data_IF_057960713986
#
_entry.id   IF_057960713986
#
_cell.length_a   1.000
_cell.length_b   1.000
_cell.length_c   1.000
_cell.angle_alpha   90.00
_cell.angle_beta   90.00
_cell.angle_gamma   90.00
#
_symmetry.space_group_name_H-M   'P 1'
#
loop_
_entity.id
_entity.type
_entity.pdbx_description
1 polymer ?
#
# COMPACT_ATOMS: atom_id res chain seq x y z
N UNK A 1 -14.05 17.83 6.48
CA UNK A 1 -12.77 18.14 5.91
C UNK A 1 -12.02 17.07 5.48
N UNK A 2 -13.16 16.28 4.19
CA UNK A 2 -13.02 14.99 3.69
C UNK A 2 -11.34 14.91 2.67
N UNK A 3 -10.64 14.76 3.54
CA UNK A 3 -9.26 15.11 2.85
C UNK A 3 -9.35 13.68 1.78
N UNK A 4 -8.95 13.77 0.36
CA UNK A 4 -8.45 13.08 -0.53
C UNK A 4 -6.77 13.10 -0.11
N UNK A 5 -6.38 11.59 0.49
CA UNK A 5 -4.92 12.13 1.36
C UNK A 5 -4.24 11.03 -0.01
N UNK A 6 -3.89 10.96 -1.39
CA UNK A 6 -2.81 10.44 -1.83
C UNK A 6 -1.85 9.74 -1.21
N UNK A 7 -2.01 8.52 -1.72
CA UNK A 7 -1.55 7.24 -1.00
C UNK A 7 0.20 7.71 -1.63
N UNK A 8 1.21 7.39 -0.99
CA UNK A 8 2.84 7.66 -1.15
C UNK A 8 3.30 6.61 -1.28
N UNK A 9 4.58 6.48 -1.62
CA UNK A 9 5.17 5.14 -1.84
C UNK A 9 6.17 5.25 -0.35
N UNK A 10 6.61 6.31 0.51
CA UNK A 10 7.01 6.44 1.47
C UNK A 10 6.19 6.43 2.69
N UNK A 11 4.76 6.21 2.81
CA UNK A 11 3.62 5.52 3.89
C UNK A 11 3.85 4.65 3.99
N UNK A 12 3.68 3.88 5.36
CA UNK A 12 4.00 2.47 5.65
C UNK A 12 2.62 1.91 4.94
N UNK A 13 2.89 0.67 4.71
CA UNK A 13 1.47 -0.34 4.54
C UNK A 13 0.54 0.01 5.75
N UNK A 14 0.80 -0.36 6.50
CA UNK A 14 -0.16 -0.64 8.24
C UNK A 14 -1.14 1.34 7.87
N UNK A 15 -0.14 2.28 7.48
CA UNK A 15 -0.74 3.98 7.67
C UNK A 15 -1.48 3.51 6.01
N UNK A 16 -1.03 2.98 5.15
CA UNK A 16 -2.31 2.91 3.77
C UNK A 16 -3.21 2.15 4.55
N UNK A 17 -3.44 1.12 5.39
CA UNK A 17 -4.71 0.35 5.30
C UNK A 17 -5.52 0.56 6.58
N UNK A 18 -4.63 1.83 7.37
CA UNK A 18 -5.54 2.70 8.75
C UNK A 18 -7.01 3.50 7.72
N UNK A 19 -5.99 4.14 6.44
CA UNK A 19 -6.51 4.96 5.80
C UNK A 19 -7.83 4.09 4.91
N UNK A 20 -7.07 3.31 4.27
CA UNK A 20 -8.38 2.56 2.94
C UNK A 20 -7.94 1.30 3.60
N UNK A 21 -8.94 0.55 4.54
CA UNK A 21 -9.10 -0.92 4.69
C UNK A 21 -9.26 -2.00 3.54
N UNK A 22 -9.38 -1.27 2.28
CA UNK A 22 -9.32 -1.61 0.83
C UNK A 22 -8.43 -2.26 0.32
N UNK A 23 -7.30 -1.19 0.60
CA UNK A 23 -5.70 -1.34 0.50
C UNK A 23 -5.27 -2.75 0.82
N UNK A 24 -6.05 -3.80 1.70
CA UNK A 24 -5.35 -4.86 2.11
C UNK A 24 -5.71 -6.06 1.25
N UNK A 25 -6.87 -5.61 0.34
CA UNK A 25 -6.83 -7.06 -0.86
C UNK A 25 -6.08 -6.45 -1.74
N UNK A 26 -5.51 -5.17 -2.39
CA UNK A 26 -4.51 -4.82 -3.12
C UNK A 26 -3.45 -5.45 -2.80
N UNK A 27 -2.76 -5.39 -2.06
CA UNK A 27 -1.44 -5.38 -1.09
C UNK A 27 -1.46 -7.35 -1.07
N UNK A 28 -2.41 -8.06 -0.80
CA UNK A 28 -2.45 -9.49 -0.73
C UNK A 28 -2.35 -9.84 -2.39
N UNK A 29 -3.11 -8.52 -3.72
CA UNK A 29 -3.48 -9.58 -4.60
C UNK A 29 -2.08 -9.46 -5.54
N UNK A 30 -0.98 -8.65 -5.12
CA UNK A 30 0.70 -8.36 -5.44
C UNK A 30 1.41 -9.03 -4.59
N UNK A 31 0.88 -9.76 -3.49
CA UNK A 31 1.82 -10.34 -2.77
C UNK A 31 2.30 -9.68 -1.59
N UNK A 32 2.09 -8.81 -1.37
CA UNK A 32 2.95 -7.92 -0.54
C UNK A 32 2.39 -8.58 1.00
N UNK A 33 3.49 -8.61 1.58
CA UNK A 33 3.46 -9.46 2.85
C UNK A 33 3.09 -8.27 3.67
N UNK A 34 1.27 -7.81 4.49
CA UNK A 34 1.11 -7.28 5.27
C UNK A 34 0.95 -7.61 6.57
N UNK A 35 1.10 -9.15 6.79
CA UNK A 35 1.11 -9.81 8.28
C UNK A 35 2.65 -9.46 9.43
N UNK A 36 3.72 -9.48 8.46
CA UNK A 36 4.71 -9.25 9.74
C UNK A 36 5.50 -7.34 9.13
N UNK A 37 4.98 -7.03 7.80
CA UNK A 37 5.43 -5.53 7.30
C UNK A 37 5.08 -4.67 7.43
N UNK A 38 4.02 -4.33 8.17
CA UNK A 38 2.89 -3.90 8.28
C UNK A 38 4.26 -1.68 8.64
N UNK A 39 5.29 -2.02 9.00
CA UNK A 39 5.87 -0.85 9.48
C UNK A 39 6.63 -0.50 8.44
N UNK A 40 6.69 -1.40 7.15
CA UNK A 40 7.57 -1.09 6.32
C UNK A 40 7.02 -0.54 5.21
N UNK A 41 8.40 0.56 4.73
CA UNK A 41 7.71 1.73 3.59
C UNK A 41 6.56 0.86 2.59
N UNK A 42 6.09 1.29 1.91
CA UNK A 42 5.15 0.97 0.58
C UNK A 42 6.17 0.70 -0.37
N UNK A 43 6.97 1.14 -0.80
CA UNK A 43 7.99 0.96 -2.01
C UNK A 43 9.18 -0.14 -1.35
N UNK A 44 9.16 -0.28 -0.39
CA UNK A 44 10.57 -1.47 0.69
C UNK A 44 9.26 -2.71 0.25
N UNK A 45 8.03 -2.99 0.85
CA UNK A 45 7.17 -4.07 1.07
C UNK A 45 6.86 -4.21 -0.41
N UNK A 46 6.53 -3.80 -1.68
CA UNK A 46 6.19 -3.82 -2.96
C UNK A 46 7.17 -4.44 -3.75
N UNK A 47 8.75 -3.90 -3.30
CA UNK A 47 9.82 -4.14 -4.14
C UNK A 47 10.18 -5.77 -3.90
N UNK A 48 10.13 -5.68 -2.84
CA UNK A 48 10.58 -7.17 -1.92
C UNK A 48 9.95 -8.40 -2.47
N UNK A 49 8.36 -8.16 -2.47
CA UNK A 49 7.17 -8.84 -3.44
C UNK A 49 7.41 -8.83 -4.64
N UNK A 50 8.18 -8.10 -5.63
CA UNK A 50 8.75 -8.02 -6.55
C UNK A 50 7.45 -7.23 -7.53
N UNK A 51 6.28 -6.35 -6.88
CA UNK A 51 5.14 -6.38 -7.65
C UNK A 51 5.98 -4.94 -7.80
N UNK A 52 5.19 -4.23 -9.09
CA UNK A 52 5.26 -2.65 -9.82
C UNK A 52 4.92 -1.49 -8.64
N UNK A 53 5.81 -0.77 -8.07
CA UNK A 53 5.59 0.25 -7.32
C UNK A 53 4.24 1.17 -8.14
N UNK A 54 4.38 1.52 -8.88
CA UNK A 54 3.82 2.27 -9.48
C UNK A 54 2.85 1.67 -9.98
N UNK A 55 2.42 0.48 -10.44
CA UNK A 55 0.72 0.39 -10.68
C UNK A 55 0.12 0.06 -9.03
N UNK A 56 1.04 -0.33 -8.34
CA UNK A 56 0.16 -0.72 -6.63
C UNK A 56 -0.46 0.81 -5.94
N UNK A 57 0.48 1.50 -6.79
CA UNK A 57 0.40 3.42 -5.89
C UNK A 57 -1.04 3.88 -6.86
N UNK A 58 -1.02 3.45 -8.26
CA UNK A 58 -2.29 3.71 -9.15
C UNK A 58 -3.67 3.03 -8.65
N UNK A 59 -3.69 1.60 -8.06
CA UNK A 59 -4.74 0.91 -8.16
C UNK A 59 -4.47 1.63 -6.62
N UNK A 60 -4.21 1.79 -5.53
CA UNK A 60 -4.24 2.62 -4.49
C UNK A 60 -5.02 3.57 -4.13
N UNK A 61 -4.40 4.71 -4.91
CA UNK A 61 -5.02 6.08 -5.56
C UNK A 61 -6.35 5.68 -6.52
N UNK A 62 -6.93 4.66 -6.62
CA UNK A 62 -7.91 4.64 -7.39
C UNK A 62 -9.54 3.63 -6.46
N UNK A 63 -9.19 3.63 -4.95
CA UNK A 63 -9.74 3.15 -4.46
C UNK A 63 -10.71 4.17 -3.80
#
# INVERSE_FOLDING_TARGET
MTTGSTITPEMTIDEVIQKHPKAQTVFTRYGVDTCCGGFRQLKDGVKVSGANLEQVLAELNAL
#
